data_IF_169561008990
#
_entry.id   IF_169561008990
#
_cell.length_a   1.000
_cell.length_b   1.000
_cell.length_c   1.000
_cell.angle_alpha   90.00
_cell.angle_beta   90.00
_cell.angle_gamma   90.00
#
_symmetry.space_group_name_H-M   'P 1'
#
loop_
_entity.id
_entity.type
_entity.pdbx_description
1 polymer ?
#
# COMPACT_ATOMS: atom_id res chain seq x y z
N UNK A 1 65.59 -28.52 -30.36
CA UNK A 1 64.44 -27.66 -29.76
C UNK A 1 63.32 -27.88 -30.91
N UNK A 2 63.74 -27.78 -32.53
CA UNK A 2 63.04 -27.92 -33.66
C UNK A 2 61.93 -28.44 -33.70
N UNK A 3 62.62 -29.94 -33.79
CA UNK A 3 61.42 -31.06 -33.66
C UNK A 3 60.48 -31.68 -32.84
N UNK A 4 61.14 -31.38 -31.46
CA UNK A 4 59.51 -31.37 -30.12
C UNK A 4 58.92 -30.18 -30.22
N UNK A 5 59.34 -29.06 -30.80
CA UNK A 5 58.31 -27.58 -31.29
C UNK A 5 57.01 -28.51 -32.15
N UNK A 6 57.52 -28.68 -33.47
CA UNK A 6 57.13 -29.53 -34.39
C UNK A 6 56.02 -30.42 -34.34
N UNK A 7 56.46 -31.55 -33.55
CA UNK A 7 55.26 -32.40 -32.89
C UNK A 7 54.54 -32.39 -31.77
N UNK A 8 54.72 -31.14 -30.81
CA UNK A 8 53.66 -30.38 -30.46
C UNK A 8 52.59 -29.80 -31.19
N UNK A 9 53.27 -28.58 -32.24
CA UNK A 9 51.75 -27.87 -33.28
C UNK A 9 51.31 -29.37 -33.62
N UNK A 10 51.72 -30.94 -34.73
CA UNK A 10 51.11 -31.64 -34.88
C UNK A 10 50.06 -31.81 -34.18
N UNK A 11 50.08 -32.81 -32.30
CA UNK A 11 49.60 -33.20 -31.56
C UNK A 11 48.81 -32.14 -31.46
N UNK A 12 48.86 -30.51 -31.45
CA UNK A 12 47.58 -29.91 -30.96
C UNK A 12 46.54 -29.59 -32.41
N UNK A 13 47.36 -29.71 -33.60
CA UNK A 13 46.07 -29.88 -34.86
C UNK A 13 45.81 -30.81 -34.46
N UNK A 14 45.92 -31.80 -34.27
CA UNK A 14 44.96 -33.29 -34.20
C UNK A 14 43.96 -33.04 -33.26
N UNK A 15 43.85 -32.82 -31.93
CA UNK A 15 43.26 -32.37 -30.70
C UNK A 15 42.14 -31.37 -31.57
N UNK A 16 42.49 -30.10 -31.79
CA UNK A 16 41.76 -29.28 -32.86
C UNK A 16 40.91 -29.61 -33.97
N UNK A 17 41.42 -30.95 -34.78
CA UNK A 17 40.91 -31.54 -36.01
C UNK A 17 39.47 -32.28 -36.00
N UNK A 18 39.38 -32.66 -34.15
CA UNK A 18 38.01 -33.63 -33.59
C UNK A 18 36.79 -32.81 -33.90
N UNK A 19 35.73 -32.54 -34.76
CA UNK A 19 34.63 -32.28 -34.32
C UNK A 19 33.97 -32.60 -32.90
N UNK A 20 33.80 -31.79 -32.08
CA UNK A 20 33.41 -31.82 -30.99
C UNK A 20 31.90 -32.12 -31.43
N UNK A 21 31.18 -33.09 -31.77
CA UNK A 21 30.04 -33.38 -31.63
C UNK A 21 29.08 -33.36 -30.91
N UNK A 22 28.80 -31.53 -30.58
CA UNK A 22 27.64 -31.28 -29.23
C UNK A 22 26.64 -32.31 -29.96
N UNK A 23 25.54 -32.73 -29.62
CA UNK A 23 24.28 -32.97 -29.51
C UNK A 23 23.70 -31.75 -28.80
N UNK A 24 23.37 -30.77 -29.38
CA UNK A 24 21.80 -30.08 -29.61
C UNK A 24 21.21 -30.29 -28.21
N UNK A 25 20.38 -29.56 -27.60
CA UNK A 25 19.51 -30.24 -26.74
C UNK A 25 18.29 -30.60 -27.64
N UNK A 26 18.43 -32.29 -28.24
CA UNK A 26 17.27 -32.52 -28.67
C UNK A 26 15.89 -32.69 -27.84
N UNK A 27 14.91 -32.68 -28.02
CA UNK A 27 13.57 -33.02 -27.77
C UNK A 27 13.49 -34.63 -27.75
N UNK A 28 13.73 -35.47 -26.91
CA UNK A 28 14.10 -36.79 -26.22
C UNK A 28 12.29 -37.15 -25.51
N UNK A 29 11.63 -37.63 -26.68
CA UNK A 29 10.18 -37.58 -26.28
C UNK A 29 10.32 -39.88 -25.38
N UNK A 30 10.82 -39.50 -23.89
CA UNK A 30 10.84 -40.63 -23.19
C UNK A 30 9.41 -41.08 -22.73
N UNK A 31 8.73 -42.33 -23.29
CA UNK A 31 7.46 -43.31 -23.02
C UNK A 31 7.28 -43.67 -21.56
N UNK A 32 8.88 -43.63 -20.86
CA UNK A 32 8.96 -43.94 -19.48
C UNK A 32 8.66 -42.86 -18.41
N UNK A 33 9.26 -41.97 -18.51
CA UNK A 33 9.00 -40.83 -18.00
C UNK A 33 7.91 -40.01 -17.97
N UNK A 34 7.20 -39.92 -19.47
CA UNK A 34 6.19 -39.61 -19.63
C UNK A 34 4.72 -40.76 -18.57
N UNK A 35 4.87 -41.87 -18.60
CA UNK A 35 4.65 -42.87 -17.69
C UNK A 35 4.20 -42.05 -16.55
N UNK A 36 5.51 -41.92 -15.79
CA UNK A 36 6.12 -41.26 -14.58
C UNK A 36 5.33 -40.16 -14.17
N UNK A 37 5.11 -39.12 -15.17
CA UNK A 37 4.63 -37.76 -14.79
C UNK A 37 3.19 -37.95 -15.08
N UNK A 38 1.93 -38.90 -15.92
CA UNK A 38 0.99 -39.02 -16.31
C UNK A 38 0.61 -39.68 -14.84
N UNK A 39 0.68 -40.47 -14.45
CA UNK A 39 0.35 -40.96 -13.30
C UNK A 39 0.45 -40.02 -12.13
N UNK A 40 1.78 -39.80 -11.91
CA UNK A 40 1.72 -38.02 -10.42
C UNK A 40 0.57 -37.56 -11.11
N UNK A 41 0.07 -37.01 -12.19
CA UNK A 41 -1.01 -36.01 -12.56
C UNK A 41 -1.99 -36.71 -12.88
N UNK A 42 -2.85 -37.07 -13.65
CA UNK A 42 -3.80 -37.39 -13.42
C UNK A 42 -4.43 -38.86 -14.70
N UNK A 43 -3.27 -40.11 -14.97
CA UNK A 43 -3.64 -40.51 -15.60
C UNK A 43 -3.69 -42.26 -14.63
N UNK A 44 -3.92 -43.03 -15.85
CA UNK A 44 -3.61 -44.30 -15.00
C UNK A 44 -2.10 -44.64 -14.19
N UNK A 45 -2.29 -45.41 -13.02
CA UNK A 45 -1.30 -45.04 -11.92
C UNK A 45 -0.70 -46.53 -12.82
N UNK A 46 0.40 -45.82 -13.42
CA UNK A 46 1.54 -46.81 -14.65
C UNK A 46 3.22 -46.58 -14.27
N UNK A 47 3.88 -47.35 -13.45
CA UNK A 47 5.04 -46.79 -13.99
C UNK A 47 5.91 -47.82 -15.40
N UNK A 48 6.70 -47.46 -15.59
CA UNK A 48 7.86 -48.19 -16.38
C UNK A 48 9.16 -47.81 -16.35
N UNK A 49 10.16 -48.99 -16.17
CA UNK A 49 9.94 -50.36 -16.54
C UNK A 49 9.36 -50.66 -15.34
N UNK A 50 8.57 -51.67 -15.30
CA UNK A 50 7.49 -52.47 -14.42
C UNK A 50 8.42 -53.63 -13.12
N UNK A 51 9.40 -53.87 -13.41
CA UNK A 51 10.02 -54.70 -12.56
C UNK A 51 11.17 -53.91 -11.82
N UNK A 52 11.70 -52.74 -12.90
CA UNK A 52 12.75 -52.12 -11.65
C UNK A 52 12.09 -50.85 -10.09
N UNK A 53 10.65 -50.57 -10.62
CA UNK A 53 9.85 -50.48 -9.76
C UNK A 53 9.56 -51.41 -8.65
N UNK A 54 8.95 -52.86 -8.76
CA UNK A 54 8.86 -53.81 -8.22
C UNK A 54 10.43 -54.23 -7.49
N UNK A 55 11.69 -54.13 -8.02
CA UNK A 55 12.74 -54.15 -7.23
C UNK A 55 13.30 -52.90 -6.36
N UNK A 56 13.02 -51.73 -6.79
CA UNK A 56 13.70 -51.02 -5.95
C UNK A 56 12.78 -50.00 -5.53
N UNK A 57 11.71 -49.97 -6.13
CA UNK A 57 10.75 -48.92 -5.57
C UNK A 57 9.33 -49.06 -5.47
N UNK A 58 9.14 -50.27 -4.68
CA UNK A 58 7.74 -50.92 -4.52
C UNK A 58 6.91 -49.72 -3.93
N UNK A 59 7.76 -49.53 -2.38
CA UNK A 59 6.92 -48.60 -1.59
C UNK A 59 6.57 -47.41 -2.18
N UNK A 60 7.31 -46.85 -3.16
CA UNK A 60 6.97 -45.26 -3.84
C UNK A 60 5.68 -45.82 -4.78
N UNK A 61 6.25 -46.99 -5.91
CA UNK A 61 4.90 -47.18 -6.85
C UNK A 61 3.71 -47.93 -6.29
N UNK A 62 3.76 -48.75 -5.55
CA UNK A 62 2.59 -49.37 -5.11
C UNK A 62 2.68 -50.53 -5.87
N UNK A 63 4.09 -50.80 -6.38
CA UNK A 63 4.22 -52.36 -7.07
C UNK A 63 3.85 -53.27 -6.57
N UNK A 64 3.13 -54.70 -6.94
CA UNK A 64 2.63 -55.59 -6.39
C UNK A 64 3.05 -57.00 -7.61
N UNK A 65 3.74 -57.73 -7.49
CA UNK A 65 3.36 -59.14 -8.33
C UNK A 65 2.65 -59.73 -8.29
N UNK A 66 1.56 -60.35 -9.38
CA UNK A 66 0.79 -60.83 -9.08
C UNK A 66 1.12 -61.97 -10.83
N UNK A 67 0.34 -62.92 -10.37
CA UNK A 67 0.35 -64.29 -11.55
C UNK A 67 -0.77 -64.11 -12.61
N UNK A 68 -1.04 -63.44 -13.96
CA UNK A 68 -1.43 -63.29 -14.74
C UNK A 68 -1.89 -64.83 -15.18
N UNK A 69 -2.91 -65.62 -15.39
CA UNK A 69 -3.40 -66.02 -16.65
C UNK A 69 -3.49 -66.03 -17.95
N UNK A 70 -2.84 -67.02 -18.57
CA UNK A 70 -3.01 -66.41 -19.73
C UNK A 70 -2.44 -67.74 -21.44
N UNK A 71 -2.83 -68.95 -20.32
CA UNK A 71 -2.84 -70.48 -21.20
C UNK A 71 -1.06 -70.20 -20.97
N UNK A 72 -0.17 -70.83 -22.17
CA UNK A 72 0.93 -71.14 -22.16
C UNK A 72 1.70 -70.09 -22.18
N UNK A 73 1.64 -68.57 -22.22
CA UNK A 73 1.58 -67.05 -21.77
C UNK A 73 1.28 -67.01 -20.22
N UNK A 74 1.08 -67.45 -19.30
CA UNK A 74 1.01 -67.09 -17.94
C UNK A 74 2.01 -67.13 -17.45
N UNK A 75 2.19 -66.26 -16.63
CA UNK A 75 3.39 -65.91 -15.76
C UNK A 75 3.24 -64.72 -15.02
N UNK A 76 4.34 -64.03 -14.09
CA UNK A 76 4.49 -63.31 -13.07
C UNK A 76 4.02 -61.97 -14.11
N UNK A 77 3.67 -60.41 -13.77
CA UNK A 77 3.52 -59.74 -13.83
C UNK A 77 3.05 -58.49 -12.84
N UNK A 78 3.88 -57.33 -12.87
CA UNK A 78 3.42 -56.16 -11.80
C UNK A 78 2.47 -55.49 -12.50
N UNK A 79 1.79 -54.95 -11.34
CA UNK A 79 0.67 -54.35 -11.34
C UNK A 79 0.80 -53.10 -10.11
N UNK A 80 0.34 -52.37 -10.25
CA UNK A 80 0.77 -50.84 -9.71
C UNK A 80 -0.86 -50.59 -9.18
N UNK A 81 -0.73 -50.18 -7.61
CA UNK A 81 -1.87 -49.56 -7.05
C UNK A 81 -1.38 -48.47 -5.94
N UNK A 82 -2.31 -47.54 -6.01
CA UNK A 82 -1.99 -45.85 -5.98
C UNK A 82 -2.14 -46.33 -3.88
N UNK A 83 -3.20 -46.71 -3.62
CA UNK A 83 -3.47 -46.89 -2.05
C UNK A 83 -2.43 -47.62 -1.45
N UNK A 84 -1.21 -48.45 -2.13
CA UNK A 84 -0.26 -49.24 -1.80
C UNK A 84 1.18 -47.90 -1.73
N UNK A 85 0.90 -47.25 -2.33
CA UNK A 85 2.56 -46.11 -3.11
C UNK A 85 2.06 -45.14 -1.85
N UNK A 86 3.32 -45.05 -1.01
CA UNK A 86 3.80 -44.19 -0.18
C UNK A 86 3.52 -42.37 -0.61
N UNK A 87 3.28 -42.46 -2.25
CA UNK A 87 3.20 -41.49 -3.22
C UNK A 87 1.88 -41.40 -3.87
N UNK A 88 0.83 -40.25 -3.32
CA UNK A 88 -0.19 -40.15 -4.79
C UNK A 88 -0.30 -39.35 -5.68
N UNK A 89 -0.93 -38.94 -6.50
CA UNK A 89 -1.53 -37.98 -7.18
C UNK A 89 -1.03 -37.04 -6.52
N UNK A 90 -0.50 -36.06 -7.22
CA UNK A 90 -0.08 -34.09 -7.44
C UNK A 90 -1.34 -33.49 -7.17
N UNK A 91 -2.01 -33.35 -8.60
CA UNK A 91 -3.25 -32.78 -9.04
C UNK A 91 -3.86 -32.35 -7.70
N UNK A 92 -4.92 -33.47 -6.58
CA UNK A 92 -5.95 -33.02 -6.15
C UNK A 92 -5.44 -31.79 -5.09
N UNK A 93 -4.14 -32.03 -4.70
CA UNK A 93 -3.72 -30.89 -3.71
C UNK A 93 -2.93 -29.91 -4.78
N UNK A 94 -2.79 -29.84 -5.97
CA UNK A 94 -2.55 -28.25 -6.68
C UNK A 94 -3.49 -27.79 -6.69
N UNK A 95 -4.88 -28.20 -7.16
CA UNK A 95 -6.39 -27.51 -7.08
C UNK A 95 -6.88 -27.07 -5.92
N UNK A 96 -6.72 -28.22 -4.90
CA UNK A 96 -6.94 -27.69 -3.70
C UNK A 96 -6.36 -26.19 -3.06
N UNK A 97 -4.75 -25.82 -3.41
CA UNK A 97 -3.79 -24.90 -3.25
C UNK A 97 -4.00 -24.17 -4.18
N UNK A 98 -4.86 -23.81 -5.23
CA UNK A 98 -4.88 -22.43 -6.31
C UNK A 98 -6.19 -21.98 -5.64
N UNK A 99 -7.73 -23.25 -5.17
CA UNK A 99 -8.72 -22.82 -4.86
C UNK A 99 -8.27 -21.69 -3.77
N UNK A 100 -7.85 -22.30 -2.58
CA UNK A 100 -7.35 -21.88 -0.84
C UNK A 100 -6.31 -20.83 -1.47
N UNK A 101 -5.92 -20.77 -2.36
CA UNK A 101 -5.08 -18.79 -2.86
C UNK A 101 -5.69 -18.23 -3.47
N UNK A 102 -6.96 -18.72 -4.19
CA UNK A 102 -7.54 -17.77 -4.94
C UNK A 102 -8.82 -17.22 -3.94
N UNK A 103 -9.25 -17.73 -2.95
CA UNK A 103 -10.21 -17.71 -2.23
C UNK A 103 -9.22 -16.69 -1.01
N UNK A 104 -7.98 -16.34 -0.53
CA UNK A 104 -6.75 -15.25 -0.43
C UNK A 104 -7.17 -13.81 -0.96
N UNK A 105 -6.90 -14.39 -1.86
CA UNK A 105 -6.59 -13.07 -3.07
C UNK A 105 -8.50 -12.15 -3.37
N UNK A 106 -9.36 -13.25 -3.41
CA UNK A 106 -10.39 -12.65 -3.45
C UNK A 106 -10.91 -11.87 -1.84
N UNK A 107 -10.11 -12.42 -0.43
CA UNK A 107 -10.57 -11.75 0.43
C UNK A 107 -9.86 -10.20 0.70
N UNK A 108 -8.73 -10.32 0.17
CA UNK A 108 -7.37 -9.35 0.36
C UNK A 108 -8.15 -8.35 -0.74
N UNK A 109 -8.52 -8.61 -1.97
CA UNK A 109 -9.10 -7.59 -2.47
C UNK A 109 -10.10 -6.85 -2.33
N UNK A 110 -11.15 -7.49 -1.69
CA UNK A 110 -12.49 -6.81 -0.66
C UNK A 110 -11.53 -5.96 -0.04
N UNK A 111 -11.07 -6.09 0.84
CA UNK A 111 -10.21 -5.58 1.73
C UNK A 111 -9.57 -4.09 1.66
N UNK A 112 -9.14 -4.50 0.62
CA UNK A 112 -8.55 -3.44 -0.02
C UNK A 112 -9.57 -2.53 -0.85
N UNK A 113 -10.70 -2.75 -1.54
CA UNK A 113 -11.68 -1.69 -1.67
C UNK A 113 -11.78 -1.33 -0.92
N UNK A 114 -11.79 -1.66 0.50
CA UNK A 114 -12.91 -0.65 1.21
C UNK A 114 -11.65 0.30 2.05
N UNK A 115 -10.90 -0.21 2.04
CA UNK A 115 -9.75 0.26 2.31
C UNK A 115 -9.16 2.00 1.59
N UNK A 116 -9.10 1.27 0.62
CA UNK A 116 -8.97 2.50 -0.65
C UNK A 116 -10.24 3.31 -0.99
N UNK A 117 -11.18 3.15 -0.57
CA UNK A 117 -12.25 3.88 -0.29
C UNK A 117 -12.00 5.09 0.88
N UNK A 118 -11.81 4.28 2.13
CA UNK A 118 -11.38 5.07 3.54
C UNK A 118 -10.27 6.44 3.29
N UNK A 119 -9.18 5.55 1.96
CA UNK A 119 -7.82 6.61 2.13
C UNK A 119 -8.82 7.53 0.97
N UNK A 120 -9.37 7.21 -0.05
CA UNK A 120 -9.69 8.38 -1.21
C UNK A 120 -10.26 9.84 -0.11
N UNK A 121 -11.28 8.92 0.84
CA UNK A 121 -11.96 9.98 1.82
C UNK A 121 -11.02 10.61 2.53
N UNK A 122 -10.31 10.18 3.43
CA UNK A 122 -8.67 10.91 4.05
C UNK A 122 -8.12 11.68 3.45
N UNK A 123 -7.63 11.47 2.02
CA UNK A 123 -6.67 12.40 1.10
C UNK A 123 -7.89 13.71 1.03
N UNK A 124 -9.43 13.77 1.02
CA UNK A 124 -9.92 14.86 0.15
C UNK A 124 -10.27 15.47 1.21
N UNK A 125 -10.03 14.90 2.86
CA UNK A 125 -10.52 15.62 3.92
C UNK A 125 -8.84 16.22 4.53
N UNK A 126 -7.19 15.71 3.88
CA UNK A 126 -6.28 16.09 4.16
C UNK A 126 -6.16 17.25 2.99
N UNK A 127 -6.59 17.18 1.82
CA UNK A 127 -6.79 18.19 0.84
C UNK A 127 -7.82 19.54 1.50
N UNK A 128 -8.71 19.11 2.12
CA UNK A 128 -9.74 20.07 2.50
C UNK A 128 -8.88 21.24 3.71
N UNK A 129 -8.23 20.60 4.46
CA UNK A 129 -7.63 20.78 5.89
C UNK A 129 -6.38 21.61 5.51
N UNK A 130 -5.61 21.39 4.54
CA UNK A 130 -4.19 21.63 3.64
C UNK A 130 -4.69 23.46 3.02
N UNK A 131 -5.82 24.08 2.94
CA UNK A 131 -5.91 25.28 2.34
C UNK A 131 -7.17 25.94 3.04
N UNK A 132 -6.94 27.12 3.48
CA UNK A 132 -7.78 27.51 4.17
C UNK A 132 -8.70 28.61 2.82
N UNK A 133 -9.83 27.95 2.37
CA UNK A 133 -10.69 28.98 2.13
C UNK A 133 -11.76 29.71 2.31
N UNK A 134 -11.92 29.83 3.40
CA UNK A 134 -12.71 30.83 3.94
C UNK A 134 -12.24 31.95 4.37
N UNK A 135 -10.97 32.14 5.08
CA UNK A 135 -10.21 33.31 5.36
C UNK A 135 -10.85 34.42 4.57
N UNK A 136 -10.42 34.08 3.08
CA UNK A 136 -10.35 35.31 2.26
C UNK A 136 -11.94 36.05 2.14
N UNK A 137 -12.66 35.46 2.45
CA UNK A 137 -14.29 36.04 2.89
C UNK A 137 -14.41 36.31 4.12
N UNK A 138 -13.33 36.33 4.59
CA UNK A 138 -13.64 37.15 6.20
C UNK A 138 -12.56 38.47 6.57
N UNK A 139 -11.20 38.19 5.54
CA UNK A 139 -10.62 39.03 5.74
C UNK A 139 -10.62 40.52 6.14
N UNK A 140 -11.84 40.64 4.84
CA UNK A 140 -12.01 42.62 4.93
C UNK A 140 -12.67 42.78 5.67
N UNK A 141 -13.70 42.45 6.39
CA UNK A 141 -14.05 42.28 7.48
C UNK A 141 -13.44 42.57 8.89
N UNK A 142 -12.60 41.62 8.63
CA UNK A 142 -11.99 41.49 10.03
C UNK A 142 -10.87 43.09 10.26
N UNK A 143 -9.74 43.50 8.98
CA UNK A 143 -9.13 44.30 8.79
C UNK A 143 -10.11 45.42 9.38
N UNK A 144 -11.41 45.49 8.51
CA UNK A 144 -12.17 46.67 9.13
C UNK A 144 -12.34 47.24 9.84
N UNK A 145 -12.95 45.64 10.54
CA UNK A 145 -12.81 45.98 12.74
C UNK A 145 -11.98 46.58 13.26
N UNK A 146 -10.78 46.04 12.93
CA UNK A 146 -9.57 46.43 13.53
C UNK A 146 -9.37 47.57 13.30
N UNK A 147 -9.41 48.31 12.04
CA UNK A 147 -9.28 49.86 11.93
C UNK A 147 -9.88 50.80 13.04
N UNK A 148 -11.22 50.43 12.83
CA UNK A 148 -12.28 50.72 14.22
C UNK A 148 -11.78 50.74 15.21
N UNK A 149 -11.66 49.82 15.63
CA UNK A 149 -11.14 49.45 17.05
C UNK A 149 -10.03 50.34 17.46
N UNK A 150 -8.63 49.97 16.72
CA UNK A 150 -7.13 50.91 16.68
C UNK A 150 -7.56 52.60 16.35
N UNK A 151 -8.91 53.16 15.84
CA UNK A 151 -8.78 54.92 15.38
C UNK A 151 -9.49 54.89 16.74
N UNK A 152 -10.44 54.16 17.18
CA UNK A 152 -11.95 54.12 18.17
C UNK A 152 -10.67 54.42 20.03
N UNK A 153 -9.73 53.72 19.72
CA UNK A 153 -9.41 53.59 20.85
C UNK A 153 -8.05 54.91 21.14
N UNK A 154 -7.15 54.85 20.14
CA UNK A 154 -6.96 56.36 19.72
C UNK A 154 -7.19 57.17 19.95
N UNK A 155 -8.02 57.36 19.37
CA UNK A 155 -9.24 59.14 19.20
C UNK A 155 -9.55 58.77 21.30
N UNK A 156 -9.84 57.68 21.96
CA UNK A 156 -10.21 58.11 23.28
C UNK A 156 -8.77 58.16 24.17
N UNK A 157 -8.00 57.94 24.05
CA UNK A 157 -6.22 58.20 24.53
C UNK A 157 -6.02 59.74 24.55
N UNK A 158 -6.16 60.31 22.90
CA UNK A 158 -5.88 61.81 22.59
C UNK A 158 -7.16 62.82 23.17
N UNK A 159 -8.34 62.17 22.81
CA UNK A 159 -9.16 63.03 23.23
C UNK A 159 -9.28 63.00 25.21
N UNK A 160 -9.19 61.79 25.98
CA UNK A 160 -8.94 62.32 27.29
C UNK A 160 -7.37 62.57 27.80
N UNK A 161 -6.56 62.93 27.40
CA UNK A 161 -5.35 63.38 27.92
C UNK A 161 -4.60 61.86 28.31
N UNK A 162 -5.05 61.19 28.25
CA UNK A 162 -4.47 59.67 29.02
C UNK A 162 -5.51 59.35 30.25
N UNK A 163 -6.27 60.01 30.77
CA UNK A 163 -7.21 59.36 31.50
C UNK A 163 -8.07 58.36 31.35
N UNK A 164 -8.40 57.69 30.42
CA UNK A 164 -9.10 56.23 29.77
C UNK A 164 -8.12 55.30 29.76
N UNK A 165 -6.88 55.76 29.95
CA UNK A 165 -5.90 54.73 29.84
C UNK A 165 -6.06 52.93 30.29
N UNK A 166 -6.42 52.97 31.46
CA UNK A 166 -6.73 51.62 31.88
C UNK A 166 -7.69 51.06 30.48
N UNK A 167 -8.91 51.51 30.91
CA UNK A 167 -10.08 51.16 29.43
C UNK A 167 -9.29 50.54 27.92
N UNK A 168 -8.79 51.86 27.45
CA UNK A 168 -8.11 51.30 26.36
C UNK A 168 -6.87 50.24 26.59
N UNK A 169 -6.16 50.54 27.67
CA UNK A 169 -5.17 48.78 27.49
C UNK A 169 -6.04 47.85 27.92
N UNK A 170 -6.52 47.96 28.30
CA UNK A 170 -7.59 46.22 28.22
C UNK A 170 -8.25 45.77 26.96
N UNK A 171 -9.27 47.29 26.43
CA UNK A 171 -10.10 46.78 24.91
C UNK A 171 -8.55 46.49 23.96
N UNK A 172 -7.36 47.12 24.22
CA UNK A 172 -6.46 46.59 22.91
C UNK A 172 -5.91 44.91 23.54
N UNK A 173 -5.83 44.71 24.81
CA UNK A 173 -5.71 43.65 24.51
C UNK A 173 -6.52 42.27 24.52
N UNK A 174 -7.60 42.50 24.48
CA UNK A 174 -9.03 42.03 24.05
C UNK A 174 -8.38 41.76 22.58
N UNK A 175 -8.36 42.89 22.10
CA UNK A 175 -8.67 42.89 20.21
C UNK A 175 -7.19 41.93 20.22
N UNK A 176 -6.14 41.92 21.10
CA UNK A 176 -4.67 41.17 20.81
C UNK A 176 -4.68 39.87 20.96
N UNK A 177 -5.30 39.28 21.66
CA UNK A 177 -5.76 37.91 21.90
C UNK A 177 -6.90 37.51 20.44
N UNK A 178 -7.89 38.26 20.49
CA UNK A 178 -8.71 38.03 19.13
C UNK A 178 -7.87 38.26 18.11
N UNK A 179 -7.39 38.74 17.63
CA UNK A 179 -6.30 38.79 16.32
C UNK A 179 -5.20 37.64 16.84
N UNK A 180 -5.19 37.04 18.08
CA UNK A 180 -4.06 35.97 17.56
C UNK A 180 -4.92 34.76 17.47
N UNK A 181 -6.15 34.47 17.85
CA UNK A 181 -7.09 33.87 17.78
C UNK A 181 -7.50 33.16 16.27
N UNK A 182 -7.75 34.53 15.47
CA UNK A 182 -7.82 34.51 13.78
C UNK A 182 -6.42 34.17 13.49
N UNK A 183 -5.86 34.34 13.80
CA UNK A 183 -3.84 34.15 12.90
C UNK A 183 -3.86 32.57 13.17
N UNK A 184 -4.26 32.20 14.32
CA UNK A 184 -4.50 30.73 14.82
C UNK A 184 -5.39 29.48 13.90
N UNK A 185 -6.40 30.35 14.19
CA UNK A 185 -7.52 29.42 12.78
C UNK A 185 -6.60 29.23 11.48
N UNK A 186 -6.41 30.32 10.97
CA UNK A 186 -5.55 30.65 9.77
C UNK A 186 -4.68 29.60 9.27
N UNK A 187 -3.66 29.59 10.57
CA UNK A 187 -2.48 28.59 10.60
C UNK A 187 -2.97 27.14 9.55
N UNK A 188 -2.22 27.41 8.53
CA UNK A 188 -1.97 25.74 7.83
C UNK A 188 -1.21 24.91 8.15
N UNK A 189 -0.83 23.87 8.28
CA UNK A 189 0.23 22.91 8.14
C UNK A 189 0.06 21.74 9.10
N UNK A 190 1.32 20.44 9.34
CA UNK A 190 1.19 19.38 10.11
C UNK A 190 0.65 19.85 11.54
N UNK A 191 -0.51 19.53 11.94
CA UNK A 191 -1.07 19.35 13.41
C UNK A 191 -1.62 20.72 13.71
N UNK A 192 -2.11 21.66 12.29
CA UNK A 192 -2.85 22.71 12.65
C UNK A 192 -3.58 22.78 11.60
N UNK A 193 -4.27 21.80 10.37
CA UNK A 193 -5.12 21.69 9.89
C UNK A 193 -6.41 21.68 10.03
N UNK A 194 -7.44 22.27 9.53
CA UNK A 194 -8.53 21.86 10.17
C UNK A 194 -9.88 22.00 9.08
N UNK A 195 -10.41 21.56 9.26
CA UNK A 195 -11.89 21.43 8.25
C UNK A 195 -12.36 23.12 7.64
N UNK A 196 -12.30 23.36 6.30
CA UNK A 196 -13.26 24.63 5.97
C UNK A 196 -14.21 25.08 6.41
N UNK A 197 -15.20 23.72 6.80
CA UNK A 197 -16.40 23.67 7.30
C UNK A 197 -17.01 24.35 9.09
N UNK A 198 -15.36 23.62 10.04
CA UNK A 198 -14.99 24.03 10.93
C UNK A 198 -14.16 25.73 10.95
N UNK A 199 -13.40 26.07 10.02
CA UNK A 199 -13.00 27.56 10.32
C UNK A 199 -14.26 28.54 9.49
N UNK A 200 -15.05 27.92 9.01
CA UNK A 200 -15.91 28.92 8.97
C UNK A 200 -17.49 29.25 9.99
N UNK A 201 -17.45 28.16 10.94
CA UNK A 201 -17.74 28.57 12.32
C UNK A 201 -17.16 29.20 12.87
N UNK A 202 -15.61 28.65 13.38
CA UNK A 202 -14.79 29.39 14.68
C UNK A 202 -14.59 30.87 13.82
N UNK A 203 -14.59 31.65 12.46
CA UNK A 203 -14.66 32.94 11.86
C UNK A 203 -16.08 33.69 12.23
N UNK A 204 -17.20 32.59 11.98
CA UNK A 204 -18.05 33.62 12.37
C UNK A 204 -17.97 34.10 13.61
N UNK A 205 -17.58 33.02 14.82
CA UNK A 205 -18.06 33.56 16.18
C UNK A 205 -16.59 34.49 16.28
N UNK A 206 -15.45 34.31 15.94
CA UNK A 206 -14.26 35.36 15.85
C UNK A 206 -15.07 36.93 15.76
N UNK A 207 -16.29 36.68 14.53
CA UNK A 207 -16.59 37.94 14.07
C UNK A 207 -17.50 38.27 14.50
N UNK A 208 -18.38 37.40 15.81
CA UNK A 208 -19.61 37.97 16.41
C UNK A 208 -18.37 38.87 17.70
N UNK A 209 -17.46 38.07 18.15
CA UNK A 209 -16.97 39.00 19.41
C UNK A 209 -16.05 40.22 19.03
N UNK A 210 -15.33 40.07 17.43
CA UNK A 210 -15.02 41.30 17.23
C UNK A 210 -16.02 42.55 17.37
N UNK A 211 -17.24 41.87 16.69
CA UNK A 211 -17.96 43.27 16.45
C UNK A 211 -18.56 43.38 17.57
N UNK A 212 -18.55 42.77 19.16
CA UNK A 212 -18.96 43.18 19.91
C UNK A 212 -17.41 43.85 20.57
N UNK A 213 -16.45 43.72 20.39
CA UNK A 213 -15.49 44.58 20.86
C UNK A 213 -15.61 46.11 20.24
N UNK A 214 -15.86 46.10 19.07
CA UNK A 214 -16.20 47.15 18.22
C UNK A 214 -17.17 48.16 18.76
N UNK A 215 -18.44 47.32 19.64
CA UNK A 215 -19.66 48.62 19.98
C UNK A 215 -19.11 48.94 21.60
N UNK A 216 -18.10 48.26 21.91
CA UNK A 216 -17.23 48.36 23.33
C UNK A 216 -16.47 49.97 23.02
N UNK A 217 -15.82 49.88 21.94
CA UNK A 217 -14.95 51.08 21.95
C UNK A 217 -15.64 51.92 21.33
N UNK A 218 -17.01 51.72 20.99
CA UNK A 218 -17.54 52.78 20.41
C UNK A 218 -17.97 53.10 21.96
N UNK A 219 -18.66 52.74 22.47
CA UNK A 219 -18.94 53.11 23.73
C UNK A 219 -18.00 53.90 24.61
N UNK A 220 -16.73 53.49 24.72
CA UNK A 220 -15.68 53.76 25.09
C UNK A 220 -15.55 55.78 24.32
N UNK A 221 -15.54 56.01 22.67
CA UNK A 221 -15.22 56.96 22.00
C UNK A 221 -16.22 57.73 22.92
N UNK A 222 -17.71 57.50 22.80
CA UNK A 222 -18.80 58.26 23.14
C UNK A 222 -18.80 59.17 24.45
N UNK A 223 -18.24 58.00 26.02
CA UNK A 223 -17.43 58.77 26.72
C UNK A 223 -16.57 59.53 26.72
N UNK A 224 -15.59 59.70 26.27
CA UNK A 224 -14.49 60.18 25.96
C UNK A 224 -15.35 61.44 25.07
N UNK A 225 -15.61 61.58 24.24
CA UNK A 225 -16.21 62.95 23.85
C UNK A 225 -17.50 63.53 24.41
N UNK A 226 -17.72 62.51 25.77
CA UNK A 226 -18.98 63.72 26.47
C UNK A 226 -18.44 64.19 27.88
N UNK A 227 -16.95 63.47 28.40
CA UNK A 227 -16.77 63.75 29.80
C UNK A 227 -15.21 64.35 29.66
N UNK A 228 -14.52 64.47 28.63
CA UNK A 228 -12.96 65.35 27.78
C UNK A 228 -13.11 65.80 26.78
#
# INVERSE_FOLDING_TARGET
MRFKNKIITILCAIIMGVPLTGNAQKVVRDNDKKKQWQSMENGPWDFSPDWYYYFLHNKYSGAEMYWKWAGLKSGFRVRFKEPKSNIRRIMPVRVTSEETQRQKVDKVEKERKHIEELYKEELLREADRAVDLMYDAYKDEFNRMQDRITDGLLYCMNKSDGKLKYQVDELSRQNEILCADIAYIHKTGVGYGLENAKRQQAYEEAKAKMGELVNRTAHLCAVAATHY
#
